data_IF_351251900503
#
_entry.id   IF_351251900503
#
_cell.length_a   1.000
_cell.length_b   1.000
_cell.length_c   1.000
_cell.angle_alpha   90.00
_cell.angle_beta   90.00
_cell.angle_gamma   90.00
#
_symmetry.space_group_name_H-M   'P 1'
#
loop_
_entity.id
_entity.type
_entity.pdbx_description
1 polymer ?
#
# COMPACT_ATOMS: atom_id res chain seq x y z
N UNK A 1 3.27 13.26 23.79
CA UNK A 1 4.21 13.58 23.90
C UNK A 1 5.67 13.86 23.20
N UNK A 2 6.46 14.94 22.94
CA UNK A 2 6.92 15.46 22.00
C UNK A 2 8.19 14.94 21.87
N UNK A 3 8.43 13.99 21.46
CA UNK A 3 9.50 13.39 21.13
C UNK A 3 10.52 13.50 20.37
N UNK A 4 11.58 14.45 20.95
CA UNK A 4 13.11 15.17 20.20
C UNK A 4 13.54 13.99 19.53
N UNK A 5 13.07 13.80 18.27
CA UNK A 5 14.10 12.06 17.53
C UNK A 5 14.91 13.26 16.80
N UNK A 6 16.53 13.27 16.76
CA UNK A 6 17.48 13.61 16.35
C UNK A 6 17.24 13.73 14.52
N UNK A 7 15.92 13.82 14.11
CA UNK A 7 15.96 13.99 12.89
C UNK A 7 16.01 15.76 12.45
N UNK A 8 16.12 16.16 11.57
CA UNK A 8 16.28 17.26 10.70
C UNK A 8 14.86 17.84 10.55
N UNK A 9 14.60 18.93 10.96
CA UNK A 9 13.59 20.22 11.17
C UNK A 9 12.70 20.30 9.91
N UNK A 10 13.26 19.54 8.83
CA UNK A 10 12.29 19.33 8.09
C UNK A 10 11.44 18.46 7.70
N UNK A 11 11.83 17.21 8.72
CA UNK A 11 11.25 15.78 8.93
C UNK A 11 10.61 16.29 10.23
N UNK A 12 10.50 17.03 11.03
CA UNK A 12 10.21 17.12 12.37
C UNK A 12 8.67 17.96 11.71
N UNK A 13 8.78 18.98 11.12
CA UNK A 13 7.87 19.57 10.36
C UNK A 13 6.74 19.00 9.82
N UNK A 14 7.14 17.98 8.74
CA UNK A 14 6.30 17.09 8.04
C UNK A 14 5.30 16.34 9.20
N UNK A 15 6.20 15.64 10.55
CA UNK A 15 5.45 15.02 11.18
C UNK A 15 4.38 15.54 11.83
N UNK A 16 4.87 16.88 12.93
CA UNK A 16 4.31 17.76 13.61
C UNK A 16 2.52 18.55 12.64
N UNK A 17 3.12 18.93 11.36
CA UNK A 17 2.50 19.77 10.82
C UNK A 17 1.57 19.59 9.83
N UNK A 18 1.86 18.43 9.64
CA UNK A 18 1.20 17.83 7.69
C UNK A 18 0.81 16.54 7.91
N UNK A 19 1.94 15.73 9.23
CA UNK A 19 0.86 14.20 9.15
C UNK A 19 1.14 13.66 10.19
N UNK A 20 0.38 13.88 10.92
CA UNK A 20 0.22 13.52 12.84
C UNK A 20 -0.08 12.03 12.68
N UNK A 21 0.41 10.99 12.37
CA UNK A 21 0.67 9.83 12.20
C UNK A 21 -0.15 9.08 13.57
N UNK A 22 0.35 9.72 15.02
CA UNK A 22 -0.09 9.09 15.93
C UNK A 22 -1.33 9.55 16.71
N UNK A 23 -1.87 10.99 15.69
CA UNK A 23 -3.39 10.97 15.71
C UNK A 23 -4.22 10.19 15.11
N UNK A 24 -3.69 10.04 14.25
CA UNK A 24 -4.72 9.02 13.34
C UNK A 24 -4.28 7.49 13.76
N UNK A 25 -3.47 7.08 14.10
CA UNK A 25 -3.63 5.82 14.91
C UNK A 25 -3.93 5.82 16.00
N UNK A 26 -3.95 6.85 17.30
CA UNK A 26 -4.79 6.90 18.54
C UNK A 26 -6.02 7.01 18.41
N UNK A 27 -7.46 7.62 16.82
CA UNK A 27 -8.16 7.79 16.40
C UNK A 27 -8.77 6.26 16.35
N UNK A 28 -7.94 5.89 15.52
CA UNK A 28 -8.18 4.54 14.70
C UNK A 28 -8.55 3.15 15.81
N UNK A 29 -7.32 3.28 16.53
CA UNK A 29 -7.78 2.68 18.34
C UNK A 29 -8.87 2.42 19.19
N UNK A 30 -9.11 3.64 19.65
CA UNK A 30 -10.25 4.45 20.35
C UNK A 30 -11.50 3.95 19.14
N UNK A 31 -11.89 4.19 18.13
CA UNK A 31 -13.08 4.14 17.53
C UNK A 31 -13.08 1.92 16.81
N UNK A 32 -12.05 1.61 17.45
CA UNK A 32 -11.84 0.22 16.92
C UNK A 32 -12.46 -0.98 18.56
N UNK A 33 -11.77 -0.03 19.52
CA UNK A 33 -12.06 -0.61 20.87
C UNK A 33 -13.73 -0.48 21.48
N UNK A 34 -14.07 0.34 20.94
CA UNK A 34 -15.99 0.82 20.92
C UNK A 34 -16.16 -0.23 20.30
N UNK A 35 -15.63 -0.90 18.94
CA UNK A 35 -16.66 -1.97 18.54
C UNK A 35 -15.84 -3.59 18.65
N UNK A 36 -15.51 -3.61 19.71
CA UNK A 36 -14.44 -4.57 19.97
C UNK A 36 -13.66 -5.16 19.15
N UNK A 37 -13.11 -4.60 18.47
CA UNK A 37 -11.64 -4.81 17.07
C UNK A 37 -10.25 -4.08 17.69
N UNK A 38 -9.82 -5.33 18.05
CA UNK A 38 -8.04 -5.30 18.34
C UNK A 38 -7.40 -4.51 17.15
N UNK A 39 -6.40 -3.89 17.34
CA UNK A 39 -5.57 -3.14 16.87
C UNK A 39 -4.16 -2.57 17.11
N UNK A 40 -3.36 -3.46 16.36
CA UNK A 40 -2.09 -3.67 16.56
C UNK A 40 -1.03 -3.31 15.80
N UNK A 41 -0.12 -2.44 16.09
CA UNK A 41 0.73 -1.49 15.03
C UNK A 41 2.21 -2.53 14.98
N UNK A 42 2.02 -2.64 13.26
CA UNK A 42 3.31 -3.41 12.71
C UNK A 42 4.30 -2.08 12.30
N UNK A 43 5.69 -2.24 12.12
CA UNK A 43 6.80 -2.07 11.32
C UNK A 43 6.60 -1.97 9.83
N UNK A 44 6.05 -0.50 9.12
CA UNK A 44 6.19 -0.54 8.23
C UNK A 44 7.49 -0.97 7.49
N UNK A 45 8.76 -1.19 8.25
CA UNK A 45 10.31 -0.70 7.93
C UNK A 45 10.50 -1.86 6.23
N UNK A 46 11.08 -1.39 5.67
CA UNK A 46 11.69 -2.17 4.49
C UNK A 46 9.95 -2.80 3.63
N UNK A 47 9.00 -2.33 3.89
CA UNK A 47 8.15 -3.09 3.22
C UNK A 47 7.24 -2.52 2.24
N UNK A 48 8.01 -1.45 1.91
CA UNK A 48 7.49 -1.23 0.05
C UNK A 48 8.96 -1.21 -0.63
N UNK A 49 9.93 -2.09 -0.12
CA UNK A 49 10.98 -1.92 -1.19
C UNK A 49 11.78 -3.74 -1.41
N UNK A 50 10.44 -4.53 -1.48
CA UNK A 50 10.46 -6.40 -1.76
C UNK A 50 9.58 -6.35 -2.53
N UNK A 51 9.82 -7.24 -3.43
CA UNK A 51 8.55 -7.82 -4.48
C UNK A 51 7.54 -8.55 -3.35
N UNK A 52 6.30 -8.50 -3.82
CA UNK A 52 5.79 -9.11 -2.66
C UNK A 52 5.42 -10.70 -3.51
N UNK A 53 5.63 -10.89 -4.79
CA UNK A 53 5.36 -11.80 -5.10
C UNK A 53 6.67 -12.77 -5.42
N UNK A 54 7.83 -12.54 -6.23
CA UNK A 54 9.01 -12.82 -6.35
C UNK A 54 9.79 -12.60 -5.25
N UNK A 55 9.85 -11.59 -4.07
CA UNK A 55 10.90 -11.70 -2.72
C UNK A 55 11.98 -10.89 -3.32
N UNK A 56 12.08 -10.32 -4.87
CA UNK A 56 12.94 -9.90 -5.05
C UNK A 56 13.11 -7.95 -4.73
N UNK A 57 14.69 -8.18 -4.52
CA UNK A 57 15.05 -6.58 -3.88
C UNK A 57 15.69 -5.66 -5.12
N UNK A 58 15.41 -6.12 -6.17
CA UNK A 58 15.85 -5.81 -7.36
C UNK A 58 14.60 -4.95 -8.03
N UNK A 59 14.39 -3.96 -7.53
CA UNK A 59 13.47 -3.41 -8.02
C UNK A 59 13.78 -1.51 -8.57
N UNK A 60 13.36 -1.12 -9.28
CA UNK A 60 12.99 0.25 -9.82
C UNK A 60 12.05 1.03 -8.88
N UNK A 61 12.19 2.27 -8.23
CA UNK A 61 11.10 3.20 -7.96
C UNK A 61 11.28 4.54 -8.27
N UNK A 62 10.08 5.45 -8.09
CA UNK A 62 9.55 6.27 -9.30
C UNK A 62 8.35 7.12 -8.41
N UNK A 63 9.06 7.88 -7.54
CA UNK A 63 7.81 8.36 -6.67
C UNK A 63 6.25 7.53 -5.87
N UNK A 64 5.64 6.98 -6.21
CA UNK A 64 4.53 6.33 -6.06
C UNK A 64 4.64 4.68 -7.03
N UNK A 65 5.26 4.85 -7.90
CA UNK A 65 5.74 3.89 -8.98
C UNK A 65 6.83 2.56 -8.54
N UNK A 66 6.44 1.46 -8.45
CA UNK A 66 7.03 0.40 -8.08
C UNK A 66 7.17 -0.62 -9.25
N UNK A 67 8.44 -1.06 -10.00
CA UNK A 67 8.76 -1.84 -10.50
C UNK A 67 9.68 -3.02 -10.15
N UNK A 68 9.24 -4.41 -10.43
CA UNK A 68 10.46 -5.14 -9.97
C UNK A 68 10.94 -5.86 -10.84
N UNK A 69 12.17 -5.79 -11.27
CA UNK A 69 13.18 -5.98 -12.38
C UNK A 69 13.23 -7.45 -12.69
N UNK A 70 12.98 -8.55 -11.73
CA UNK A 70 13.15 -9.85 -12.07
C UNK A 70 11.75 -10.58 -12.10
N UNK A 71 10.50 -9.95 -11.53
CA UNK A 71 9.26 -10.58 -12.48
C UNK A 71 8.51 -9.78 -13.11
N UNK A 72 9.32 -8.65 -12.99
CA UNK A 72 8.20 -7.58 -14.22
C UNK A 72 7.05 -7.16 -13.33
N UNK A 73 6.25 -7.18 -12.24
CA UNK A 73 5.70 -6.63 -11.32
C UNK A 73 5.77 -5.31 -11.69
N UNK A 74 4.47 -4.33 -11.82
CA UNK A 74 4.31 -2.80 -11.96
C UNK A 74 2.96 -2.20 -10.74
N UNK A 75 3.28 -1.57 -9.75
CA UNK A 75 2.40 -1.72 -9.04
C UNK A 75 2.18 -0.17 -7.83
N UNK A 76 1.85 0.26 -7.31
CA UNK A 76 1.47 1.42 -6.33
C UNK A 76 2.45 0.99 -5.50
N UNK A 77 3.09 1.85 -4.60
CA UNK A 77 4.39 1.77 -4.17
C UNK A 77 3.24 1.33 -2.63
N UNK A 78 2.34 2.16 -2.09
CA UNK A 78 1.61 2.23 -0.81
C UNK A 78 0.80 0.49 -1.10
N UNK A 79 0.47 0.11 -2.31
CA UNK A 79 -0.21 -1.36 -2.20
C UNK A 79 0.85 -2.32 -2.21
N UNK A 80 2.25 -2.35 -2.87
CA UNK A 80 3.47 -2.89 -2.06
C UNK A 80 3.77 -3.08 -1.15
N UNK A 81 3.50 -1.95 0.11
CA UNK A 81 3.33 -1.93 1.36
C UNK A 81 2.62 -2.57 2.16
N UNK A 82 1.21 -2.42 1.71
CA UNK A 82 0.36 -2.83 2.51
C UNK A 82 0.44 -4.61 2.38
N UNK A 83 0.46 -4.93 1.13
CA UNK A 83 0.67 -6.43 0.98
C UNK A 83 1.78 -7.40 1.68
N UNK A 84 3.05 -6.54 1.86
CA UNK A 84 4.21 -7.46 2.55
C UNK A 84 4.11 -6.50 3.69
N UNK A 85 3.06 -5.81 4.20
CA UNK A 85 2.84 -5.93 6.01
C UNK A 85 1.57 -7.35 6.63
N UNK A 86 0.53 -7.23 5.60
CA UNK A 86 0.10 -8.43 5.48
C UNK A 86 0.69 -10.13 5.23
N UNK A 87 1.52 -9.77 4.13
CA UNK A 87 2.22 -11.57 4.24
C UNK A 87 3.04 -11.63 5.51
N UNK A 88 3.40 -10.60 6.26
CA UNK A 88 4.20 -11.00 7.40
C UNK A 88 3.35 -11.37 8.53
N UNK A 89 2.30 -10.98 8.72
CA UNK A 89 1.28 -11.76 9.86
C UNK A 89 0.79 -12.64 9.09
N UNK A 90 0.61 -13.61 8.28
CA UNK A 90 0.25 -14.61 7.63
C UNK A 90 -0.91 -14.74 6.60
N UNK A 91 -1.21 -13.47 6.24
CA UNK A 91 -2.51 -12.97 5.29
C UNK A 91 -1.98 -13.14 3.97
N UNK A 92 -2.48 -14.22 3.03
CA UNK A 92 -2.75 -14.29 1.67
C UNK A 92 -3.52 -13.21 0.82
N UNK A 93 -2.76 -12.20 0.89
CA UNK A 93 -3.57 -10.79 0.45
C UNK A 93 -2.84 -10.92 -1.10
N UNK A 94 -3.47 -11.10 -2.13
CA UNK A 94 -3.45 -11.16 -3.39
C UNK A 94 -4.32 -9.77 -4.11
N UNK A 95 -4.78 -9.68 -3.68
CA UNK A 95 -5.45 -8.46 -4.61
C UNK A 95 -6.02 -6.94 -4.52
N UNK A 96 -4.88 -6.38 -3.93
CA UNK A 96 -4.18 -5.42 -3.24
C UNK A 96 -3.61 -4.57 -4.56
N UNK A 97 -2.86 -5.06 -5.17
CA UNK A 97 -2.17 -4.68 -6.24
C UNK A 97 -3.61 -4.29 -7.55
N UNK A 98 -4.01 -2.99 -7.42
CA UNK A 98 -4.78 -2.21 -8.01
C UNK A 98 -3.44 -1.61 -9.65
N UNK A 99 -3.65 -2.96 -10.22
CA UNK A 99 -3.11 -2.44 -11.47
C UNK A 99 -3.71 -0.66 -11.57
N UNK A 100 -2.79 -0.16 -12.21
CA UNK A 100 -3.35 0.99 -12.70
C UNK A 100 -4.59 1.48 -13.56
N UNK A 101 -6.10 1.12 -12.78
CA UNK A 101 -6.69 1.82 -13.74
C UNK A 101 -6.99 2.86 -14.69
N UNK A 102 -5.98 2.85 -15.43
CA UNK A 102 -5.92 3.70 -16.57
C UNK A 102 -6.99 4.99 -16.52
N UNK A 103 -7.60 5.01 -15.83
CA UNK A 103 -8.99 6.18 -15.58
C UNK A 103 -8.87 7.25 -16.03
N UNK A 104 -8.77 8.29 -16.91
CA UNK A 104 -8.91 9.83 -16.73
C UNK A 104 -10.23 10.31 -16.11
N UNK A 105 -10.44 10.92 -15.32
CA UNK A 105 -11.20 11.98 -14.97
C UNK A 105 -11.21 12.82 -15.87
N UNK A 106 -12.23 12.82 -16.35
CA UNK A 106 -12.75 14.10 -17.74
C UNK A 106 -13.29 15.30 -16.74
N UNK A 107 -14.09 15.60 -16.18
CA UNK A 107 -14.92 15.79 -14.91
C UNK A 107 -16.17 15.51 -14.85
N UNK A 108 -16.96 14.65 -15.04
CA UNK A 108 -17.73 13.99 -15.42
C UNK A 108 -18.14 12.72 -15.14
N UNK A 109 -17.20 12.22 -16.18
CA UNK A 109 -16.99 10.64 -15.65
C UNK A 109 -15.54 10.10 -15.40
N UNK A 110 -15.31 8.85 -14.97
CA UNK A 110 -13.86 8.13 -15.60
C UNK A 110 -13.96 7.48 -16.50
N UNK A 111 -13.38 7.95 -17.71
CA UNK A 111 -12.77 7.03 -18.86
C UNK A 111 -11.47 6.43 -19.02
N UNK A 112 -11.76 5.30 -19.26
CA UNK A 112 -10.53 4.53 -19.84
C UNK A 112 -9.51 4.89 -20.54
N UNK A 113 -8.33 5.03 -20.53
CA UNK A 113 -6.97 5.21 -21.54
C UNK A 113 -6.97 4.17 -21.84
N UNK A 114 -6.58 4.18 -23.27
CA UNK A 114 -6.16 2.96 -24.11
C UNK A 114 -4.92 2.07 -23.45
N UNK A 115 -5.58 0.92 -23.28
CA UNK A 115 -4.84 0.06 -22.27
C UNK A 115 -3.49 0.05 -23.13
N UNK A 116 -2.08 0.34 -22.02
CA UNK A 116 -1.11 -0.75 -23.29
C UNK A 116 -1.15 -2.50 -22.58
N UNK A 117 -0.61 -2.67 -23.66
CA UNK A 117 -1.01 -4.30 -24.13
C UNK A 117 -0.08 -5.13 -23.06
N UNK A 118 -0.72 -5.18 -21.51
CA UNK A 118 -0.29 -5.98 -21.20
C UNK A 118 -0.54 -7.48 -21.01
N UNK A 119 0.16 -8.58 -21.23
CA UNK A 119 -0.21 -9.71 -21.37
C UNK A 119 -1.31 -10.22 -19.97
N UNK A 120 -2.12 -11.03 -20.61
CA UNK A 120 -3.30 -11.26 -19.76
C UNK A 120 -2.50 -12.16 -18.45
N UNK A 121 -2.52 -12.01 -17.21
CA UNK A 121 -2.28 -12.54 -16.04
C UNK A 121 -3.96 -13.36 -15.93
N UNK A 122 -3.60 -15.07 -15.86
CA UNK A 122 -4.77 -15.38 -15.59
C UNK A 122 -5.43 -15.31 -14.16
N UNK A 123 -6.37 -14.89 -13.91
CA UNK A 123 -6.17 -14.60 -12.16
C UNK A 123 -7.12 -16.75 -11.49
N UNK A 124 -6.85 -16.39 -10.44
CA UNK A 124 -7.37 -17.36 -10.13
C UNK A 124 -8.72 -17.31 -9.79
N UNK A 125 -9.69 -18.31 -10.81
CA UNK A 125 -11.61 -17.70 -10.46
C UNK A 125 -11.98 -18.08 -8.70
N UNK A 126 -11.69 -16.98 -7.54
CA UNK A 126 -12.20 -16.98 -6.28
C UNK A 126 -13.61 -16.89 -6.69
N UNK A 127 -14.77 -18.32 -6.85
CA UNK A 127 -15.58 -17.95 -6.75
C UNK A 127 -16.18 -17.78 -4.93
N UNK A 128 -16.87 -16.63 -5.23
CA UNK A 128 -17.58 -16.31 -3.69
C UNK A 128 -18.67 -16.95 -3.79
N UNK A 129 -18.68 -18.15 -3.01
CA UNK A 129 -20.38 -18.87 -2.54
C UNK A 129 -20.95 -17.54 -1.73
N UNK A 130 -22.21 -16.81 -2.46
CA UNK A 130 -23.10 -15.97 -1.97
C UNK A 130 -23.80 -17.01 -0.52
N UNK A 131 -24.18 -17.21 0.46
CA UNK A 131 -24.69 -17.33 1.54
C UNK A 131 -25.96 -15.83 1.62
#
# INVERSE_FOLDING_TARGET
IRNNSHNNGKANAMVNNFWSFDYIVKRFKERAEEYGIEVEEKSEYKTSSKCPFCHSEDIVTRGRLFRCLYCGLEANRDAVGVLNIGSREGENINRVVAYPLLLRWDGMRWEPRRAVKNRSMIPPEARISRL
#
